data_IF_997545438783
#
_entry.id   IF_997545438783
#
_cell.length_a   1.000
_cell.length_b   1.000
_cell.length_c   1.000
_cell.angle_alpha   90.00
_cell.angle_beta   90.00
_cell.angle_gamma   90.00
#
_symmetry.space_group_name_H-M   'P 1'
#
loop_
_entity.id
_entity.type
_entity.pdbx_description
1 polymer ?
#
# COMPACT_ATOMS: atom_id res chain seq x y z
N UNK A 1 11.29 12.66 11.14
CA UNK A 1 11.35 13.00 9.65
C UNK A 1 11.08 11.86 8.73
N UNK A 2 9.69 11.99 8.63
CA UNK A 2 9.26 10.79 7.04
C UNK A 2 9.64 11.24 6.10
N UNK A 3 9.84 10.43 5.61
CA UNK A 3 10.44 10.33 4.01
C UNK A 3 9.25 10.52 2.98
N UNK A 4 9.19 11.63 2.50
CA UNK A 4 8.46 11.76 0.94
C UNK A 4 8.84 11.19 -0.21
N UNK A 5 8.46 10.47 -0.55
CA UNK A 5 9.34 10.21 -1.93
C UNK A 5 8.79 11.14 -3.17
N UNK A 6 9.81 12.24 -3.28
CA UNK A 6 9.83 12.73 -4.35
C UNK A 6 9.45 13.07 -5.76
N UNK A 7 9.58 11.59 -6.30
CA UNK A 7 9.51 10.99 -7.41
C UNK A 7 7.46 11.19 -7.59
N UNK A 8 6.80 11.31 -6.67
CA UNK A 8 5.47 11.05 -6.72
C UNK A 8 4.55 12.43 -6.88
N UNK A 9 5.01 13.29 -6.86
CA UNK A 9 4.90 14.81 -6.78
C UNK A 9 3.95 15.44 -7.96
N UNK A 10 4.15 14.66 -9.34
CA UNK A 10 3.15 14.61 -10.39
C UNK A 10 1.75 14.41 -9.95
N UNK A 11 1.34 13.20 -9.18
CA UNK A 11 0.48 13.09 -8.83
C UNK A 11 -0.76 14.25 -8.14
N UNK A 12 0.15 14.41 -7.20
CA UNK A 12 -0.21 15.70 -6.48
C UNK A 12 -0.54 16.71 -6.98
N UNK A 13 0.29 17.19 -7.65
CA UNK A 13 0.63 18.46 -9.04
C UNK A 13 -0.51 18.82 -9.58
N UNK A 14 -0.78 17.59 -10.39
CA UNK A 14 -1.81 17.66 -11.30
C UNK A 14 -3.16 17.43 -10.84
N UNK A 15 -3.55 16.91 -9.60
CA UNK A 15 -4.72 16.69 -9.10
C UNK A 15 -5.14 18.50 -8.91
N UNK A 16 -5.95 18.91 -9.60
CA UNK A 16 -6.84 19.73 -9.08
C UNK A 16 -7.95 19.07 -7.90
N UNK A 17 -6.89 19.26 -6.95
CA UNK A 17 -8.08 18.92 -5.91
C UNK A 17 -8.82 20.22 -6.01
N UNK A 18 -9.75 20.29 -6.41
CA UNK A 18 -10.84 21.21 -5.83
C UNK A 18 -11.08 21.03 -4.33
N UNK A 19 -10.33 21.48 -3.46
CA UNK A 19 -10.88 22.16 -2.14
C UNK A 19 -12.89 22.88 -2.35
N UNK A 20 -13.65 21.78 -2.58
CA UNK A 20 -15.21 22.10 -2.53
C UNK A 20 -15.35 22.03 -0.82
N UNK A 21 -14.76 22.69 0.26
CA UNK A 21 -15.08 23.79 0.97
C UNK A 21 -16.79 24.02 0.96
N UNK A 22 -17.65 23.14 1.32
CA UNK A 22 -19.08 23.71 1.68
C UNK A 22 -18.87 25.49 1.19
N UNK A 23 -19.14 26.03 -0.02
CA UNK A 23 -19.73 27.34 -0.04
C UNK A 23 -21.22 27.84 0.75
N UNK A 24 -21.94 26.68 0.81
CA UNK A 24 -23.16 26.46 1.56
C UNK A 24 -22.98 26.34 2.88
N UNK A 25 -23.73 27.36 4.23
CA UNK A 25 -23.68 27.62 5.77
C UNK A 25 -23.31 26.42 6.12
N UNK A 26 -23.69 25.33 5.52
CA UNK A 26 -23.67 24.08 6.36
C UNK A 26 -22.48 22.94 6.19
N UNK A 27 -21.10 22.80 7.50
CA UNK A 27 -20.29 22.27 7.17
C UNK A 27 -20.43 20.79 7.32
N UNK A 28 -21.57 20.42 7.22
CA UNK A 28 -21.77 19.19 7.70
C UNK A 28 -21.50 18.24 6.08
N UNK A 29 -20.75 16.71 6.75
CA UNK A 29 -20.59 15.80 5.81
C UNK A 29 -22.14 15.40 4.32
N UNK A 30 -21.95 15.66 3.35
CA UNK A 30 -23.01 15.34 2.16
C UNK A 30 -23.34 13.61 2.26
N UNK A 31 -22.65 13.28 3.06
CA UNK A 31 -22.95 11.48 3.10
C UNK A 31 -23.49 11.59 4.21
N UNK A 32 -22.99 12.01 5.49
CA UNK A 32 -23.97 11.30 6.32
C UNK A 32 -24.85 12.24 6.99
N UNK A 33 -24.31 13.16 7.27
CA UNK A 33 -24.76 14.87 7.74
C UNK A 33 -24.93 14.59 9.07
N UNK A 34 -24.07 14.22 9.29
CA UNK A 34 -23.22 14.59 10.83
C UNK A 34 -22.13 15.83 11.73
N UNK A 35 -20.84 14.81 10.37
CA UNK A 35 -19.74 15.47 11.21
C UNK A 35 -19.70 16.87 10.04
N UNK A 36 -18.36 17.45 9.98
CA UNK A 36 -17.82 18.50 9.10
C UNK A 36 -17.24 17.66 7.89
N UNK A 37 -17.54 18.31 7.26
CA UNK A 37 -16.50 17.79 5.59
C UNK A 37 -15.73 17.79 5.74
N UNK A 38 -14.44 17.29 6.05
CA UNK A 38 -12.94 17.08 5.95
C UNK A 38 -12.76 16.04 5.17
N UNK A 39 -11.36 15.87 4.65
CA UNK A 39 -10.82 14.56 3.79
C UNK A 39 -10.87 13.42 4.62
N UNK A 40 -10.35 14.05 6.59
CA UNK A 40 -10.01 13.17 7.41
C UNK A 40 -11.67 12.28 7.61
N UNK A 41 -12.71 12.88 7.47
CA UNK A 41 -13.99 12.30 7.98
C UNK A 41 -14.40 11.71 6.49
N UNK A 42 -14.39 11.87 5.28
CA UNK A 42 -14.61 11.45 4.29
C UNK A 42 -14.06 9.86 3.73
N UNK A 43 -12.78 10.31 4.56
CA UNK A 43 -11.81 9.14 4.12
C UNK A 43 -11.76 7.59 5.07
N UNK A 44 -12.55 8.10 5.72
CA UNK A 44 -11.76 6.96 7.25
C UNK A 44 -12.85 7.19 8.16
N UNK A 45 -13.62 8.32 8.48
CA UNK A 45 -14.41 8.44 9.62
C UNK A 45 -15.98 8.63 9.10
N UNK A 46 -16.40 8.53 8.04
CA UNK A 46 -17.87 9.30 7.56
C UNK A 46 -18.51 7.35 7.54
N UNK A 47 -19.57 7.41 8.68
CA UNK A 47 -20.29 6.04 8.52
C UNK A 47 -20.42 5.58 7.73
N UNK A 48 -20.88 5.88 6.56
CA UNK A 48 -21.49 5.80 5.49
C UNK A 48 -20.66 5.23 4.42
N UNK A 49 -19.31 5.80 4.12
CA UNK A 49 -18.23 5.45 3.58
C UNK A 49 -16.91 4.82 4.28
N UNK A 50 -16.65 5.06 5.39
CA UNK A 50 -15.54 4.45 5.93
C UNK A 50 -15.20 2.72 6.19
N UNK A 51 -16.68 1.97 6.51
CA UNK A 51 -16.63 0.84 6.83
C UNK A 51 -15.93 0.21 5.61
N UNK A 52 -16.85 0.60 4.29
CA UNK A 52 -16.43 -0.37 3.38
C UNK A 52 -15.34 -0.31 2.39
N UNK A 53 -14.62 1.29 2.62
CA UNK A 53 -13.13 1.74 1.98
C UNK A 53 -12.64 1.18 2.71
N UNK A 54 -12.32 1.37 3.84
CA UNK A 54 -11.51 0.91 4.75
C UNK A 54 -11.23 -0.46 4.47
N UNK A 55 -11.99 -1.69 4.35
CA UNK A 55 -11.76 -3.25 3.72
C UNK A 55 -11.48 -3.11 2.57
N UNK A 56 -11.96 -2.39 1.47
CA UNK A 56 -11.42 -2.67 -0.05
C UNK A 56 -9.92 -2.34 0.05
N UNK A 57 -9.32 -1.05 0.48
CA UNK A 57 -8.18 -0.47 0.90
C UNK A 57 -7.24 -1.75 1.53
N UNK A 58 -7.51 -2.05 2.87
CA UNK A 58 -7.02 -3.01 3.18
C UNK A 58 -7.23 -4.31 2.70
N UNK A 59 -8.14 -5.31 2.14
CA UNK A 59 -7.48 -6.27 1.05
C UNK A 59 -6.57 -5.84 0.09
N UNK A 60 -6.65 -4.87 -0.76
CA UNK A 60 -5.76 -4.12 -2.25
C UNK A 60 -4.30 -4.18 -1.32
N UNK A 61 -4.01 -3.60 -0.45
CA UNK A 61 -2.50 -3.75 0.16
C UNK A 61 -2.35 -5.14 0.67
N UNK A 62 -3.18 -6.23 1.20
CA UNK A 62 -3.20 -7.17 1.05
C UNK A 62 -3.03 -8.50 0.37
N UNK A 63 -3.87 -8.13 -0.96
CA UNK A 63 -3.35 -8.98 -2.28
C UNK A 63 -1.75 -8.39 -2.70
N UNK A 64 -1.65 -7.47 -2.64
CA UNK A 64 -0.20 -7.14 -3.15
C UNK A 64 0.96 -7.84 -1.96
N UNK A 65 0.60 -7.79 -0.73
CA UNK A 65 1.87 -8.24 0.40
C UNK A 65 1.94 -9.91 -0.12
N UNK A 66 0.35 -10.62 -0.30
CA UNK A 66 0.36 -12.15 -0.55
C UNK A 66 1.09 -12.32 -1.60
N UNK A 67 0.55 -11.68 -3.01
CA UNK A 67 1.41 -11.64 -4.03
C UNK A 67 3.29 -11.54 -4.06
N UNK A 68 3.52 -10.58 -3.14
CA UNK A 68 4.87 -10.23 -3.33
C UNK A 68 5.62 -12.16 -2.66
N UNK A 69 4.82 -11.87 -1.53
CA UNK A 69 5.17 -13.20 -0.37
C UNK A 69 4.73 -14.36 -1.77
N UNK A 70 4.28 -14.52 -2.58
CA UNK A 70 4.35 -15.75 -3.29
C UNK A 70 4.97 -15.92 -4.11
N UNK A 71 5.69 -14.71 -4.69
CA UNK A 71 6.69 -14.66 -5.91
C UNK A 71 7.87 -15.20 -5.16
N UNK A 72 8.21 -14.43 -3.67
CA UNK A 72 9.50 -14.71 -3.26
C UNK A 72 9.73 -15.74 -2.48
N UNK A 73 8.14 -16.93 -2.33
CA UNK A 73 8.67 -17.98 -2.07
C UNK A 73 8.89 -19.30 -3.14
N UNK A 74 8.48 -18.39 -4.49
CA UNK A 74 8.51 -19.50 -5.79
C UNK A 74 7.01 -20.05 -5.38
N UNK A 75 5.88 -19.67 -5.09
CA UNK A 75 4.12 -20.44 -4.70
C UNK A 75 3.73 -20.49 -6.08
N UNK A 76 4.27 -19.56 -7.24
CA UNK A 76 3.34 -18.93 -8.18
C UNK A 76 3.88 -18.26 -9.14
N UNK A 77 4.23 -19.58 -10.37
CA UNK A 77 4.67 -19.45 -11.56
C UNK A 77 4.47 -17.88 -12.66
N UNK A 78 2.99 -17.36 -12.58
CA UNK A 78 2.63 -16.62 -13.52
C UNK A 78 3.04 -15.51 -12.73
N UNK A 79 3.52 -14.36 -13.45
CA UNK A 79 3.66 -13.02 -13.26
C UNK A 79 2.49 -12.02 -13.96
N UNK A 80 1.54 -12.04 -12.62
CA UNK A 80 0.32 -11.40 -13.24
C UNK A 80 0.59 -9.84 -12.77
N UNK A 81 -0.02 -8.70 -13.28
CA UNK A 81 -0.03 -7.35 -12.15
C UNK A 81 -1.00 -7.04 -11.18
N UNK A 82 -0.66 -6.41 -10.27
CA UNK A 82 -1.00 -6.18 -8.73
C UNK A 82 -2.51 -6.50 -8.71
N UNK A 83 -2.88 -5.73 -9.75
CA UNK A 83 -4.47 -4.83 -9.89
C UNK A 83 -5.13 -5.95 -10.69
N UNK A 84 -4.80 -6.83 -11.38
CA UNK A 84 -5.38 -8.50 -11.66
C UNK A 84 -5.19 -9.60 -10.66
N UNK A 85 -4.49 -9.61 -9.81
CA UNK A 85 -4.04 -10.95 -8.78
C UNK A 85 -5.22 -11.24 -7.92
N UNK A 86 -5.58 -12.37 -7.41
CA UNK A 86 -6.47 -12.75 -6.64
C UNK A 86 -5.82 -13.65 -5.81
N UNK A 87 -5.54 -13.38 -4.45
CA UNK A 87 -5.08 -14.12 -2.85
C UNK A 87 -5.77 -15.65 -3.40
N UNK A 88 -4.71 -17.02 -3.33
CA UNK A 88 -5.17 -18.06 -3.04
C UNK A 88 -5.57 -18.53 -1.39
N UNK A 89 -6.24 -18.89 -0.91
CA UNK A 89 -6.77 -19.27 -0.11
C UNK A 89 -5.48 -19.91 0.89
N UNK A 90 -4.71 -20.96 0.09
CA UNK A 90 -3.40 -21.80 0.83
C UNK A 90 -2.63 -21.76 -0.50
N UNK A 91 -1.15 -21.62 -0.43
CA UNK A 91 -0.06 -22.18 -1.50
C UNK A 91 0.78 -22.76 -0.47
N UNK A 92 1.20 -23.99 -1.21
CA UNK A 92 1.94 -24.94 -1.20
C UNK A 92 3.26 -25.49 -1.32
N UNK A 93 4.16 -25.47 -0.66
CA UNK A 93 5.28 -26.38 -1.96
C UNK A 93 6.36 -26.91 -0.46
N UNK A 94 7.32 -27.84 -0.73
CA UNK A 94 7.84 -28.25 0.13
C UNK A 94 8.62 -27.25 0.81
N UNK A 95 8.79 -26.16 1.10
CA UNK A 95 9.78 -25.33 1.69
C UNK A 95 8.67 -24.32 2.38
N UNK A 96 7.44 -24.19 1.57
CA UNK A 96 7.32 -22.89 1.96
C UNK A 96 5.28 -23.13 2.31
N UNK A 97 4.65 -22.90 3.29
CA UNK A 97 3.39 -22.70 3.32
C UNK A 97 2.61 -21.40 3.59
N UNK A 98 1.72 -20.73 2.79
CA UNK A 98 1.66 -19.64 2.40
C UNK A 98 -0.37 -19.38 3.04
N UNK A 99 -0.72 -18.78 4.03
CA UNK A 99 -1.85 -19.14 4.28
C UNK A 99 -2.87 -17.20 4.12
N UNK A 100 -4.19 -16.92 3.50
CA UNK A 100 -4.60 -16.26 3.27
C UNK A 100 -5.87 -16.10 4.12
N UNK A 101 -6.12 -15.13 5.01
CA UNK A 101 -7.51 -15.18 5.79
C UNK A 101 -8.21 -16.32 6.38
N UNK A 102 -7.21 -17.05 6.99
CA UNK A 102 -7.60 -18.30 7.59
C UNK A 102 -7.76 -18.20 9.03
N UNK A 103 -8.62 -19.31 9.48
CA UNK A 103 -8.44 -19.29 10.98
C UNK A 103 -7.28 -20.32 11.75
N UNK A 104 -6.43 -20.22 12.20
CA UNK A 104 -5.57 -21.06 12.85
C UNK A 104 -6.62 -21.95 14.00
N UNK A 105 -6.92 -23.12 14.00
CA UNK A 105 -7.56 -23.69 15.04
C UNK A 105 -5.89 -24.27 16.22
N UNK A 106 -6.25 -23.80 17.03
CA UNK A 106 -5.60 -24.31 18.51
C UNK A 106 -6.08 -24.99 19.73
N UNK A 107 -5.15 -25.85 20.48
CA UNK A 107 -5.63 -26.67 21.67
C UNK A 107 -6.22 -26.11 22.07
N UNK A 108 -5.41 -25.13 23.04
CA UNK A 108 -6.41 -23.70 23.70
C UNK A 108 -7.02 -22.53 22.82
N UNK A 109 -8.32 -21.99 23.68
CA UNK A 109 -8.92 -20.97 23.07
C UNK A 109 -8.15 -19.47 23.20
N UNK A 110 -7.74 -18.75 22.24
CA UNK A 110 -7.23 -17.86 21.89
C UNK A 110 -8.11 -17.16 21.45
N UNK A 111 -7.84 -15.52 21.85
CA UNK A 111 -9.16 -14.75 21.59
C UNK A 111 -8.49 -14.29 20.34
N UNK A 112 -7.48 -14.42 19.81
CA UNK A 112 -7.12 -14.14 18.19
C UNK A 112 -6.84 -14.82 17.18
N UNK A 113 -7.89 -15.18 16.37
CA UNK A 113 -6.77 -16.86 15.41
C UNK A 113 -6.71 -16.42 13.87
N UNK A 114 -6.79 -15.30 13.58
CA UNK A 114 -7.37 -15.51 12.25
C UNK A 114 -6.35 -14.18 11.56
N UNK A 115 -5.22 -14.52 11.00
CA UNK A 115 -4.09 -13.10 11.28
C UNK A 115 -4.43 -13.33 9.52
N UNK A 116 -4.50 -11.69 9.06
CA UNK A 116 -4.88 -11.85 7.14
C UNK A 116 -3.93 -12.58 6.67
N UNK A 117 -2.26 -12.80 6.64
CA UNK A 117 -1.77 -13.62 5.82
C UNK A 117 -0.68 -14.46 7.29
N UNK A 118 -0.68 -15.77 6.95
CA UNK A 118 0.51 -16.47 7.89
C UNK A 118 1.19 -17.29 6.88
N UNK A 119 2.56 -16.67 6.80
CA UNK A 119 3.49 -17.20 5.79
C UNK A 119 4.59 -18.55 7.26
N UNK A 120 4.58 -19.65 6.67
CA UNK A 120 5.33 -20.73 7.35
C UNK A 120 6.86 -20.87 6.28
N UNK A 121 8.02 -20.95 6.91
CA UNK A 121 8.92 -21.62 6.40
C UNK A 121 9.27 -22.74 6.66
N UNK A 122 9.08 -23.73 6.23
CA UNK A 122 8.84 -25.45 6.64
C UNK A 122 10.37 -26.00 7.18
N UNK A 123 11.88 -25.79 6.21
CA UNK A 123 12.72 -25.81 6.48
C UNK A 123 13.35 -24.85 7.39
N UNK A 124 13.03 -23.79 7.77
CA UNK A 124 13.64 -22.84 8.68
C UNK A 124 13.38 -23.11 9.85
N UNK A 125 11.68 -23.69 10.11
CA UNK A 125 10.65 -24.45 11.11
C UNK A 125 10.60 -22.57 11.62
N UNK A 126 10.13 -21.32 10.72
CA UNK A 126 9.79 -20.27 11.12
C UNK A 126 8.36 -19.54 10.76
N UNK A 127 7.94 -19.17 11.31
CA UNK A 127 6.26 -18.62 10.77
C UNK A 127 5.99 -16.75 10.99
N UNK A 128 5.54 -16.44 10.27
CA UNK A 128 5.07 -15.15 10.22
C UNK A 128 3.94 -14.78 9.96
N UNK A 129 3.22 -14.30 10.93
CA UNK A 129 1.86 -13.88 11.08
C UNK A 129 1.83 -12.35 10.82
N UNK A 130 1.16 -12.16 9.79
CA UNK A 130 1.30 -10.60 9.32
C UNK A 130 -0.41 -10.14 9.37
N UNK A 131 -0.44 -8.70 10.24
CA UNK A 131 -1.48 -8.35 10.20
C UNK A 131 -1.26 -6.89 9.94
N UNK A 132 -2.81 -6.49 9.42
CA UNK A 132 -2.66 -5.62 7.81
C UNK A 132 -3.95 -4.25 8.61
N UNK A 133 -2.96 -3.06 8.56
CA UNK A 133 -4.18 -2.42 8.72
C UNK A 133 -4.37 -0.47 7.99
N UNK A 134 -5.51 0.26 7.83
CA UNK A 134 -4.57 1.01 7.23
C UNK A 134 -5.85 2.36 7.74
N UNK A 135 -4.98 2.68 8.67
CA UNK A 135 -5.88 3.59 10.12
C UNK A 135 -5.38 5.39 9.70
N UNK A 136 -6.89 5.77 10.13
CA UNK A 136 -6.12 7.31 10.04
C UNK A 136 -4.64 7.65 10.44
N UNK A 137 -4.11 8.92 9.99
CA UNK A 137 -2.86 9.57 10.12
C UNK A 137 -2.67 9.62 12.20
N UNK A 138 -3.23 9.92 12.51
CA UNK A 138 -3.41 10.58 14.25
C UNK A 138 -3.19 9.29 14.91
N UNK A 139 -4.08 8.03 14.56
CA UNK A 139 -4.14 6.77 14.49
C UNK A 139 -2.85 5.67 14.88
N UNK A 140 -1.86 5.99 13.47
CA UNK A 140 -0.81 5.49 13.32
C UNK A 140 0.21 4.67 14.10
N UNK A 141 0.46 5.28 15.26
CA UNK A 141 1.33 5.08 16.38
C UNK A 141 0.63 4.07 17.08
N UNK A 142 -1.01 4.06 17.49
CA UNK A 142 -1.55 3.49 18.49
C UNK A 142 -2.09 1.70 17.61
N UNK A 143 -2.55 2.38 16.38
CA UNK A 143 -2.52 0.82 15.37
C UNK A 143 -1.32 -0.01 15.34
N UNK A 144 -0.26 0.52 15.15
CA UNK A 144 0.79 -0.13 15.29
C UNK A 144 1.19 -1.56 16.55
N UNK A 145 1.10 -0.09 17.38
CA UNK A 145 1.20 -0.96 19.15
C UNK A 145 0.36 -2.04 18.83
N UNK A 146 -1.13 -2.10 18.86
CA UNK A 146 -2.21 -2.71 19.38
C UNK A 146 -1.77 -3.70 17.76
N UNK A 147 -1.54 -3.71 16.79
CA UNK A 147 -1.57 -5.12 15.59
C UNK A 147 -0.33 -5.74 16.29
N UNK A 148 0.65 -5.31 16.78
CA UNK A 148 1.88 -5.18 17.54
C UNK A 148 1.66 -6.42 18.50
N UNK A 149 0.71 -6.55 19.63
CA UNK A 149 0.01 -7.48 20.69
C UNK A 149 -0.78 -8.04 20.30
N UNK A 150 -1.62 -8.25 19.15
CA UNK A 150 -2.87 -8.53 19.07
C UNK A 150 -2.73 -10.34 19.06
N UNK A 151 -2.14 -10.68 18.24
CA UNK A 151 -1.69 -12.49 17.56
C UNK A 151 -0.27 -13.14 19.05
N UNK A 152 -0.23 -12.39 20.07
CA UNK A 152 1.15 -12.97 20.78
C UNK A 152 0.66 -14.49 21.28
N UNK A 153 -0.76 -14.61 21.80
CA UNK A 153 -0.85 -15.53 22.47
C UNK A 153 -0.98 -16.94 21.59
N UNK A 154 -1.93 -16.36 20.20
CA UNK A 154 -1.48 -17.37 19.12
C UNK A 154 -0.13 -17.68 18.50
N UNK A 155 1.02 -16.91 18.73
CA UNK A 155 2.43 -17.02 18.17
C UNK A 155 2.83 -17.77 19.27
N UNK A 156 2.68 -17.92 20.76
CA UNK A 156 3.07 -19.16 21.46
C UNK A 156 2.22 -20.60 21.19
N UNK A 157 1.25 -20.68 20.76
CA UNK A 157 0.58 -21.75 20.52
C UNK A 157 1.42 -22.51 19.42
N UNK A 158 1.08 -22.03 18.34
CA UNK A 158 1.93 -21.81 17.08
C UNK A 158 2.97 -22.55 17.22
N UNK A 159 3.97 -22.07 17.72
CA UNK A 159 5.01 -22.51 18.41
C UNK A 159 5.46 -23.44 18.71
N UNK A 160 4.49 -24.49 19.66
CA UNK A 160 4.67 -25.18 20.64
C UNK A 160 3.37 -26.26 19.51
N UNK A 161 2.62 -26.03 19.20
CA UNK A 161 1.86 -27.05 17.97
C UNK A 161 2.54 -27.90 16.58
N UNK A 162 3.04 -26.63 15.69
CA UNK A 162 4.02 -26.63 14.94
C UNK A 162 5.71 -27.10 14.93
N UNK A 163 5.92 -26.89 15.95
CA UNK A 163 7.21 -27.06 16.78
C UNK A 163 8.73 -26.14 15.81
N UNK A 164 7.49 -24.67 15.85
CA UNK A 164 8.65 -23.74 15.17
C UNK A 164 9.76 -23.18 16.21
N UNK A 165 10.99 -22.85 15.23
CA UNK A 165 11.95 -22.57 15.89
C UNK A 165 11.83 -20.97 16.80
N UNK A 166 10.65 -20.25 15.65
CA UNK A 166 10.20 -18.94 15.76
C UNK A 166 8.88 -18.55 15.11
N UNK A 167 7.76 -17.99 16.06
CA UNK A 167 7.07 -17.51 15.28
C UNK A 167 6.91 -15.78 15.31
N UNK A 168 6.93 -15.13 14.24
CA UNK A 168 7.31 -13.45 14.09
C UNK A 168 5.78 -12.84 14.25
N UNK A 169 5.62 -11.66 14.99
CA UNK A 169 4.44 -11.06 14.26
C UNK A 169 5.22 -9.85 13.89
N UNK A 170 3.82 -9.90 12.69
CA UNK A 170 4.97 -8.87 11.50
C UNK A 170 3.48 -7.85 11.28
N UNK A 171 2.88 -6.71 11.84
CA UNK A 171 2.55 -5.20 11.50
C UNK A 171 2.83 -4.56 10.16
N UNK A 172 1.80 -4.68 9.23
CA UNK A 172 2.06 -3.98 8.08
C UNK A 172 0.47 -2.46 8.18
N UNK A 173 1.56 -1.61 8.79
CA UNK A 173 0.13 -0.14 8.51
C UNK A 173 0.71 0.70 7.76
N UNK A 174 -0.35 1.17 6.94
CA UNK A 174 -0.31 2.44 6.22
C UNK A 174 -1.15 3.23 6.61
N UNK A 175 -0.76 4.67 6.71
CA UNK A 175 -1.99 5.54 7.00
C UNK A 175 -3.10 6.09 5.24
N UNK A 176 -4.19 5.65 5.76
CA UNK A 176 -5.02 6.06 4.90
C UNK A 176 -4.78 6.86 3.70
N UNK A 177 -4.05 8.46 4.24
CA UNK A 177 -3.31 9.06 3.31
C UNK A 177 -2.06 9.06 2.70
N UNK A 178 -1.98 7.51 2.42
CA UNK A 178 -0.96 7.37 2.09
C UNK A 178 0.77 8.08 2.92
N UNK A 179 0.35 8.12 4.28
CA UNK A 179 1.76 8.10 4.73
C UNK A 179 2.85 6.47 5.32
N UNK A 180 3.88 6.41 5.21
CA UNK A 180 4.49 5.46 5.30
C UNK A 180 5.39 5.45 6.99
N UNK A 181 4.82 4.67 8.19
CA UNK A 181 5.90 4.96 8.75
C UNK A 181 7.29 4.27 8.70
N UNK A 182 8.08 4.42 9.52
CA UNK A 182 9.11 3.89 9.34
C UNK A 182 9.87 2.37 9.83
N UNK A 183 8.68 1.66 10.73
CA UNK A 183 8.27 0.60 11.49
C UNK A 183 8.31 -0.22 9.99
N UNK A 184 7.49 0.24 8.50
CA UNK A 184 7.20 -0.57 7.58
C UNK A 184 8.30 -1.15 7.06
N UNK A 185 9.17 -0.14 7.12
CA UNK A 185 10.95 -1.11 6.79
C UNK A 185 11.24 -1.81 6.93
N UNK A 186 11.37 -1.81 8.60
CA UNK A 186 11.42 -2.96 9.32
C UNK A 186 11.00 -4.59 8.90
N UNK A 187 9.26 -4.51 8.83
CA UNK A 187 8.43 -5.21 8.62
C UNK A 187 8.68 -6.14 7.10
N UNK A 188 9.12 -5.28 6.27
CA UNK A 188 9.21 -5.42 4.83
C UNK A 188 10.32 -6.30 5.04
N UNK A 189 11.79 -6.05 5.87
CA UNK A 189 12.71 -6.40 5.81
C UNK A 189 12.54 -7.87 6.36
N UNK A 190 11.90 -8.03 7.69
CA UNK A 190 11.71 -9.25 8.12
C UNK A 190 10.76 -10.33 7.24
N UNK A 191 10.19 -9.86 6.37
CA UNK A 191 9.75 -10.60 5.48
C UNK A 191 10.62 -10.96 4.15
N UNK A 192 11.50 -10.75 4.30
CA UNK A 192 12.93 -10.71 3.10
C UNK A 192 11.87 -10.18 1.95
N UNK A 193 11.11 -9.00 1.92
CA UNK A 193 10.90 -8.15 0.58
C UNK A 193 11.93 -7.17 0.44
N UNK A 194 11.51 -6.64 -0.87
CA UNK A 194 12.38 -6.01 -1.12
C UNK A 194 11.60 -4.47 -0.93
N UNK A 195 12.38 -3.53 0.07
CA UNK A 195 11.87 -2.11 0.35
C UNK A 195 10.80 -1.48 -0.31
N UNK A 196 11.49 -1.39 -1.52
CA UNK A 196 10.64 -0.44 -3.07
C UNK A 196 9.28 -0.94 -2.81
N UNK A 197 8.55 -2.63 -2.28
CA UNK A 197 7.65 -2.80 -2.07
C UNK A 197 6.39 -1.79 -1.23
N UNK A 198 7.02 -1.01 -0.77
CA UNK A 198 5.91 -0.09 0.12
C UNK A 198 5.40 1.07 -1.02
N UNK A 199 6.16 1.17 -2.26
CA UNK A 199 5.88 1.88 -3.15
C UNK A 199 4.73 1.74 -3.52
N UNK A 200 4.03 0.36 -4.05
CA UNK A 200 2.94 0.10 -4.82
C UNK A 200 2.36 -0.23 -3.53
N UNK A 201 2.14 -0.16 -2.30
CA UNK A 201 1.27 -0.47 -0.88
C UNK A 201 0.61 0.81 -1.05
N UNK A 202 1.34 1.84 -1.08
CA UNK A 202 1.08 3.43 -0.80
C UNK A 202 0.36 3.62 -2.23
N UNK A 203 0.78 3.17 -3.29
CA UNK A 203 -0.10 3.48 -4.57
C UNK A 203 -1.41 2.98 -4.45
N UNK A 204 -1.84 1.74 -4.21
CA UNK A 204 -3.04 1.12 -3.89
C UNK A 204 -4.14 1.76 -2.71
N UNK A 205 -3.06 2.01 -2.04
CA UNK A 205 -4.25 3.25 -0.73
C UNK A 205 -4.63 4.68 -1.00
N UNK A 206 -3.49 4.72 -1.75
CA UNK A 206 -3.55 6.13 -2.61
C UNK A 206 -4.82 6.47 -3.62
N UNK A 207 -5.05 5.29 -3.98
CA UNK A 207 -6.01 5.33 -5.38
C UNK A 207 -7.06 4.76 -4.94
N UNK A 208 -7.42 4.36 -3.89
CA UNK A 208 -8.43 3.65 -3.14
C UNK A 208 -9.15 5.34 -2.46
N UNK A 209 -8.27 5.90 -2.22
CA UNK A 209 -8.41 7.13 -1.24
C UNK A 209 -9.18 8.41 -1.76
N UNK A 210 -8.27 8.35 -3.05
CA UNK A 210 -9.16 9.05 -4.09
C UNK A 210 -10.00 8.55 -5.20
N UNK A 211 -10.73 7.31 -4.89
CA UNK A 211 -11.85 7.26 -5.36
C UNK A 211 -12.88 7.20 -4.53
N UNK A 212 -12.85 6.75 -3.48
CA UNK A 212 -13.64 7.76 -2.40
C UNK A 212 -14.14 8.60 -2.21
N UNK A 213 -12.73 10.16 -2.40
CA UNK A 213 -13.42 11.34 -2.37
C UNK A 213 -13.90 11.83 -4.06
N UNK A 214 -13.39 10.73 -4.74
CA UNK A 214 -14.43 10.95 -6.04
C UNK A 214 -16.21 10.51 -6.09
N UNK A 215 -16.21 9.81 -5.28
CA UNK A 215 -17.50 9.63 -5.48
C UNK A 215 -18.47 10.31 -3.90
N UNK A 216 -17.70 10.87 -3.14
CA UNK A 216 -18.34 12.30 -1.93
C UNK A 216 -18.27 13.23 -3.16
N UNK A 217 -17.58 13.65 -4.43
CA UNK A 217 -17.95 14.49 -4.98
C UNK A 217 -18.70 14.56 -6.10
N UNK A 218 -19.43 14.10 -6.59
CA UNK A 218 -20.16 13.40 -7.65
C UNK A 218 -21.83 14.03 -7.41
N UNK A 219 -22.12 13.36 -5.67
CA UNK A 219 -23.31 14.23 -5.63
C UNK A 219 -23.69 15.47 -5.28
N UNK A 220 -22.90 16.50 -5.65
CA UNK A 220 -23.81 17.88 -5.57
C UNK A 220 -23.95 17.71 -7.15
N UNK A 221 -24.79 17.90 -7.47
CA UNK A 221 -25.75 18.19 -8.38
C UNK A 221 -25.53 19.68 -9.10
N UNK A 222 -24.83 19.30 -10.56
CA UNK A 222 -25.16 20.13 -11.70
C UNK A 222 -24.27 19.23 -13.03
N UNK A 223 -25.16 19.17 -13.84
CA UNK A 223 -24.74 18.38 -15.26
C UNK A 223 -23.53 18.71 -15.54
N UNK A 224 -22.37 17.90 -15.59
CA UNK A 224 -21.48 17.62 -16.71
C UNK A 224 -20.51 16.56 -16.29
N UNK A 225 -21.41 15.15 -16.54
CA UNK A 225 -20.06 14.40 -17.12
C UNK A 225 -19.30 13.85 -18.17
N UNK A 226 -18.61 13.02 -17.98
CA UNK A 226 -17.42 12.55 -18.94
C UNK A 226 -16.20 13.33 -19.21
N UNK A 227 -15.52 12.19 -19.35
CA UNK A 227 -13.87 12.22 -19.94
C UNK A 227 -12.92 12.62 -19.32
N UNK A 228 -12.43 11.59 -18.47
CA UNK A 228 -11.18 11.58 -18.17
C UNK A 228 -10.64 10.29 -17.60
N UNK A 229 -11.02 8.81 -17.73
CA UNK A 229 -10.86 7.70 -17.26
C UNK A 229 -9.75 7.38 -18.55
N UNK A 230 -10.36 7.43 -19.72
CA UNK A 230 -9.69 6.92 -20.84
C UNK A 230 -8.04 7.83 -21.62
N UNK A 231 -7.27 8.01 -20.61
CA UNK A 231 -6.01 8.54 -21.01
C UNK A 231 -4.94 8.00 -19.72
N UNK A 232 -5.15 6.65 -19.34
CA UNK A 232 -4.18 5.78 -18.72
C UNK A 232 -3.71 4.77 -19.85
N UNK A 233 -2.44 5.31 -20.27
CA UNK A 233 -2.27 4.19 -21.31
C UNK A 233 -1.53 3.25 -20.47
N UNK A 234 -2.06 1.60 -20.90
CA UNK A 234 -1.80 0.21 -20.62
C UNK A 234 -0.86 0.20 -20.93
N UNK A 235 0.50 -0.13 -20.81
CA UNK A 235 1.77 -0.86 -21.38
C UNK A 235 2.56 0.45 -21.91
N UNK A 236 3.77 0.51 -21.33
CA UNK A 236 4.97 0.36 -21.51
C UNK A 236 6.62 -0.48 -20.80
N UNK A 237 6.50 -1.39 -22.13
CA UNK A 237 7.33 -1.81 -20.96
C UNK A 237 9.07 -0.84 -20.98
N UNK A 238 9.10 -1.22 -19.25
CA UNK A 238 10.23 -0.63 -19.20
C UNK A 238 11.49 -1.84 -19.11
N UNK A 239 12.30 -1.22 -19.88
CA UNK A 239 13.39 -2.04 -19.86
C UNK A 239 14.71 -2.50 -18.56
N UNK A 240 14.91 -3.58 -18.81
CA UNK A 240 16.15 -4.14 -17.34
C UNK A 240 17.32 -3.61 -17.80
N UNK A 241 18.13 -3.20 -16.94
CA UNK A 241 19.49 -2.77 -16.84
C UNK A 241 20.55 -4.22 -17.18
N UNK A 242 21.24 -4.19 -17.88
CA UNK A 242 22.34 -5.30 -17.89
C UNK A 242 23.33 -4.35 -19.45
N UNK A 243 24.16 -4.06 -18.40
CA UNK A 243 25.65 -4.12 -18.91
C UNK A 243 26.16 -2.58 -19.96
N UNK A 244 27.41 -2.22 -20.39
CA UNK A 244 27.37 -0.77 -20.93
C UNK A 244 27.96 -1.46 -22.31
N UNK A 245 27.81 -0.89 -23.41
CA UNK A 245 28.51 -0.91 -25.15
C UNK A 245 29.01 0.09 -25.39
N UNK A 246 30.09 0.15 -25.40
CA UNK A 246 30.64 1.96 -25.82
C UNK A 246 29.86 2.48 -27.18
N UNK A 247 29.58 3.72 -27.54
CA UNK A 247 28.81 4.19 -28.63
C UNK A 247 28.68 5.73 -28.52
N UNK A 248 29.58 6.64 -28.94
CA UNK A 248 29.28 7.88 -28.85
C UNK A 248 27.82 8.58 -29.59
N UNK A 249 26.80 8.68 -28.97
CA UNK A 249 26.00 9.43 -29.80
C UNK A 249 25.48 10.46 -28.76
N UNK A 250 25.33 11.91 -29.35
CA UNK A 250 25.00 13.24 -28.88
C UNK A 250 23.43 12.97 -28.11
N UNK A 251 23.57 13.68 -27.13
CA UNK A 251 22.32 14.03 -26.82
C UNK A 251 21.48 15.34 -27.53
N UNK A 252 20.13 15.18 -28.13
CA UNK A 252 19.70 16.48 -28.49
C UNK A 252 19.26 17.34 -27.66
N UNK A 253 19.81 18.76 -28.06
CA UNK A 253 20.07 20.02 -27.77
C UNK A 253 18.52 20.38 -26.65
N UNK A 254 18.05 19.85 -26.49
CA UNK A 254 16.45 20.53 -25.59
C UNK A 254 16.30 19.52 -24.32
N UNK A 255 17.47 19.04 -23.79
CA UNK A 255 17.82 18.30 -22.08
C UNK A 255 18.25 18.80 -21.25
N UNK A 256 18.95 20.63 -21.91
CA UNK A 256 20.53 20.95 -20.82
C UNK A 256 19.94 22.06 -19.51
N UNK A 257 18.54 22.60 -20.01
CA UNK A 257 18.42 22.90 -19.28
C UNK A 257 17.59 23.09 -17.50
N UNK A 258 17.61 21.36 -17.18
CA UNK A 258 16.51 21.25 -16.01
C UNK A 258 17.61 20.78 -15.11
N UNK A 259 19.03 20.52 -14.87
CA UNK A 259 19.49 20.53 -13.95
C UNK A 259 20.81 21.34 -13.10
N UNK A 260 20.75 22.34 -13.45
CA UNK A 260 21.31 23.36 -12.57
C UNK A 260 20.71 25.12 -12.75
N UNK A 261 20.10 25.64 -12.02
CA UNK A 261 19.56 26.93 -11.61
C UNK A 261 20.41 27.84 -11.65
N UNK A 262 21.23 28.42 -12.20
CA UNK A 262 21.69 29.80 -11.49
C UNK A 262 23.54 29.77 -11.80
N UNK A 263 23.64 29.41 -13.61
CA UNK A 263 24.95 30.09 -14.07
C UNK A 263 24.92 30.34 -15.48
N UNK A 264 24.85 31.87 -15.98
CA UNK A 264 24.88 32.81 -16.81
C UNK A 264 25.73 32.04 -17.72
N UNK A 265 25.78 32.22 -19.17
CA UNK A 265 26.71 31.36 -20.28
C UNK A 265 27.83 32.79 -20.09
N UNK A 266 29.03 32.47 -20.18
CA UNK A 266 30.14 33.15 -20.92
C UNK A 266 30.51 32.59 -22.02
N UNK A 267 30.72 33.27 -22.64
CA UNK A 267 31.23 32.88 -24.28
C UNK A 267 32.35 32.03 -24.70
N UNK A 268 32.33 31.31 -25.85
CA UNK A 268 33.77 30.89 -26.28
C UNK A 268 34.51 31.95 -26.96
N UNK A 269 35.88 31.60 -26.83
CA UNK A 269 36.67 32.34 -28.16
C UNK A 269 38.04 31.07 -27.98
N UNK A 270 38.08 30.90 -29.10
CA UNK A 270 39.15 30.21 -29.90
C UNK A 270 39.91 28.80 -28.93
#
# INVERSE_FOLDING_TARGET
>A
MAVFCSSLMPCFTGMRFRYFLNNNNNNKCRRCGKEPETIRHITAACEQLAPTECIKRHDEVADVIHQKLAEAAELTEDKCPYYKYKPANVLENDNFKLYWNRSIITDKTVPFNRPDITLTNKKAKNTFLIDIAIPNTHNLAKTITEKQNKYQELAKEIRVMWKQNAVKLVPIVISATGIIPKSLSQSLKRLNLHPNTYIQMQKVVILGTCSTAGIASRHSNSLRAVRFADRIPVGQNFPHPSRPASGRTQLPAKWVTCLFPGRKAAGAWH
#
